data_IF_517521889650
#
_entry.id   IF_517521889650
#
_cell.length_a   1.000
_cell.length_b   1.000
_cell.length_c   1.000
_cell.angle_alpha   90.00
_cell.angle_beta   90.00
_cell.angle_gamma   90.00
#
_symmetry.space_group_name_H-M   'P 1'
#
loop_
_entity.id
_entity.type
_entity.pdbx_description
1 polymer ?
#
# COMPACT_ATOMS: atom_id res chain seq x y z
N UNK A 1 43.12 93.30 3.85
CA UNK A 1 42.87 91.84 3.10
C UNK A 1 44.45 90.89 2.72
N UNK A 2 43.88 89.76 3.41
CA UNK A 2 44.87 88.68 3.11
C UNK A 2 44.45 87.54 3.99
N UNK A 3 43.30 86.60 3.67
CA UNK A 3 43.16 85.38 4.56
C UNK A 3 44.49 84.52 3.99
N UNK A 4 44.66 83.74 5.24
CA UNK A 4 46.17 82.74 5.77
C UNK A 4 44.66 81.63 5.68
N UNK A 5 44.97 81.11 4.22
CA UNK A 5 43.52 79.37 4.62
C UNK A 5 44.47 78.80 5.60
N UNK A 6 43.76 77.64 6.53
CA UNK A 6 43.86 76.67 7.12
C UNK A 6 43.94 75.09 6.87
N UNK A 7 44.95 74.55 6.78
CA UNK A 7 45.60 73.30 6.26
C UNK A 7 44.63 72.59 6.57
N UNK A 8 43.84 71.90 5.30
CA UNK A 8 43.04 70.78 4.80
C UNK A 8 43.21 69.59 5.53
N UNK A 9 42.51 69.55 6.26
CA UNK A 9 42.38 67.78 6.79
C UNK A 9 42.24 66.89 5.93
N UNK A 10 42.91 65.83 5.92
CA UNK A 10 43.07 64.55 5.19
C UNK A 10 42.02 63.73 5.16
N UNK A 11 40.98 62.96 4.19
CA UNK A 11 40.13 62.82 4.34
C UNK A 11 40.46 61.38 4.70
N UNK A 12 39.51 61.14 5.73
CA UNK A 12 39.60 59.71 6.55
C UNK A 12 39.13 58.62 5.65
N UNK A 13 39.88 57.42 5.40
CA UNK A 13 39.83 56.03 5.01
C UNK A 13 38.27 55.50 4.90
N UNK A 14 37.37 55.81 4.04
CA UNK A 14 35.57 55.35 4.31
C UNK A 14 36.32 53.53 4.06
N UNK A 15 35.52 52.97 5.23
CA UNK A 15 35.25 51.84 5.66
C UNK A 15 34.83 51.05 4.66
N UNK A 16 35.62 50.23 3.55
CA UNK A 16 34.61 49.61 2.68
C UNK A 16 33.82 48.77 3.11
N UNK A 17 32.03 49.13 3.13
CA UNK A 17 31.50 48.11 4.03
C UNK A 17 31.92 46.53 3.27
N UNK A 18 32.13 46.11 3.96
CA UNK A 18 32.32 44.31 3.17
C UNK A 18 30.77 43.46 2.82
N UNK A 19 30.77 43.46 1.20
CA UNK A 19 29.48 43.02 0.50
C UNK A 19 29.34 41.88 1.18
N UNK A 20 27.85 41.92 1.15
CA UNK A 20 27.17 40.49 1.74
C UNK A 20 26.89 39.64 0.59
N UNK A 21 28.11 38.67 1.88
CA UNK A 21 28.52 37.45 0.98
C UNK A 21 26.77 36.56 1.03
N UNK A 22 26.23 36.08 0.35
CA UNK A 22 24.80 35.00 0.70
C UNK A 22 25.49 34.15 1.39
N UNK A 23 25.05 33.04 2.20
CA UNK A 23 25.15 31.74 2.98
C UNK A 23 25.17 30.88 2.02
N UNK A 24 24.19 30.98 0.83
CA UNK A 24 24.58 29.64 -0.09
C UNK A 24 24.91 30.28 -1.41
N UNK A 25 25.66 29.90 -1.88
CA UNK A 25 26.56 29.91 -2.79
C UNK A 25 25.97 29.43 -4.09
N UNK A 26 26.60 29.73 -5.03
CA UNK A 26 25.72 28.85 -6.53
C UNK A 26 25.36 27.65 -6.57
N UNK A 27 26.55 26.64 -6.79
CA UNK A 27 27.02 25.16 -6.38
C UNK A 27 25.86 24.75 -5.01
N UNK A 28 25.94 25.02 -4.15
CA UNK A 28 25.27 25.17 -3.06
C UNK A 28 23.98 25.33 -2.87
N UNK A 29 23.42 25.68 -3.79
CA UNK A 29 22.19 26.56 -3.97
C UNK A 29 20.99 25.00 -5.42
N UNK A 30 22.03 24.53 -5.83
CA UNK A 30 21.62 23.21 -6.65
C UNK A 30 21.17 22.50 -6.07
N UNK A 31 22.28 22.04 -4.96
CA UNK A 31 21.76 21.11 -4.05
C UNK A 31 20.56 20.85 -3.26
N UNK A 32 21.02 22.00 -2.22
CA UNK A 32 19.67 22.44 -1.62
C UNK A 32 18.19 22.56 -2.35
N UNK A 33 18.10 22.40 -4.05
CA UNK A 33 16.68 22.41 -4.55
C UNK A 33 16.32 20.77 -4.40
N UNK A 34 17.85 20.34 -5.00
CA UNK A 34 17.93 18.46 -5.15
C UNK A 34 17.10 18.31 -3.64
N UNK A 35 17.77 18.77 -2.55
CA UNK A 35 17.51 18.02 -1.23
C UNK A 35 16.13 18.24 -1.12
N UNK A 36 15.21 19.86 -1.06
CA UNK A 36 14.09 19.92 -1.04
C UNK A 36 12.99 18.89 -2.00
N UNK A 37 13.21 18.70 -3.41
CA UNK A 37 12.83 18.26 -3.77
C UNK A 37 12.75 17.15 -3.64
N UNK A 38 13.72 15.89 -2.95
CA UNK A 38 13.38 14.57 -2.13
C UNK A 38 12.65 14.98 -0.91
N UNK A 39 12.78 15.74 -0.25
CA UNK A 39 12.34 15.84 1.21
C UNK A 39 10.66 16.20 0.75
N UNK A 40 10.31 17.04 -0.79
CA UNK A 40 9.22 17.28 -0.63
C UNK A 40 8.48 15.82 -1.47
N UNK A 41 9.15 15.14 -2.28
CA UNK A 41 8.31 13.94 -2.19
C UNK A 41 8.10 12.96 -1.27
N UNK A 42 9.57 12.65 -0.04
CA UNK A 42 9.23 11.81 1.04
C UNK A 42 8.05 12.86 1.92
N UNK A 43 7.75 13.88 2.33
CA UNK A 43 6.64 13.95 3.14
C UNK A 43 5.51 13.96 2.23
N UNK A 44 5.17 13.52 0.70
CA UNK A 44 3.72 13.75 -0.01
C UNK A 44 3.75 11.87 0.38
N UNK A 45 4.50 11.41 0.04
CA UNK A 45 4.82 9.92 0.40
C UNK A 45 4.88 9.29 1.74
N UNK A 46 5.21 9.80 3.07
CA UNK A 46 5.13 9.42 4.20
C UNK A 46 3.43 9.82 4.41
N UNK A 47 3.10 11.20 3.98
CA UNK A 47 1.42 11.45 4.18
C UNK A 47 0.29 10.46 3.75
N UNK A 48 0.91 10.11 1.90
CA UNK A 48 -0.14 9.03 1.50
C UNK A 48 0.00 7.71 2.62
N UNK A 49 1.02 7.40 2.96
CA UNK A 49 1.39 6.24 3.99
C UNK A 49 0.46 5.80 5.63
N UNK A 50 0.89 7.01 6.05
CA UNK A 50 0.39 7.83 7.41
C UNK A 50 -1.36 8.04 7.05
N UNK A 51 -1.55 8.06 5.76
CA UNK A 51 -3.04 8.62 5.57
C UNK A 51 -3.72 7.04 5.71
N UNK A 52 -3.04 6.19 4.90
CA UNK A 52 -3.79 4.79 4.47
C UNK A 52 -3.60 4.04 5.96
N UNK A 53 -2.44 4.01 7.10
CA UNK A 53 -2.58 3.74 8.08
C UNK A 53 -3.93 4.03 9.03
N UNK A 54 -3.74 5.85 9.33
CA UNK A 54 -4.90 6.40 9.81
C UNK A 54 -6.33 5.62 9.18
N UNK A 55 -6.82 5.55 7.65
CA UNK A 55 -7.90 4.81 7.21
C UNK A 55 -7.82 3.24 8.08
N UNK A 56 -7.25 2.66 7.81
CA UNK A 56 -7.09 1.35 8.27
C UNK A 56 -7.65 1.23 10.19
N UNK A 57 -6.88 2.16 10.97
CA UNK A 57 -7.15 2.63 12.17
C UNK A 57 -9.03 2.73 12.29
N UNK A 58 -9.09 4.01 11.50
CA UNK A 58 -10.66 4.30 11.46
C UNK A 58 -11.60 3.53 11.09
N UNK A 59 -11.62 2.40 10.17
CA UNK A 59 -12.54 1.30 9.38
C UNK A 59 -11.94 0.07 10.21
N UNK A 60 -11.24 -0.09 11.15
CA UNK A 60 -10.73 -1.81 11.47
C UNK A 60 -10.59 -2.33 9.80
N UNK A 61 -10.24 -1.95 8.62
CA UNK A 61 -10.18 -2.84 7.53
C UNK A 61 -8.55 -2.78 7.25
N UNK A 62 -8.51 -3.78 6.65
CA UNK A 62 -7.16 -3.58 6.11
C UNK A 62 -6.90 -2.93 4.76
N UNK A 63 -5.93 -1.76 4.52
CA UNK A 63 -5.72 -1.42 3.13
C UNK A 63 -4.30 -1.40 2.68
N UNK A 64 -3.37 -1.88 3.62
CA UNK A 64 -2.04 -2.44 2.79
C UNK A 64 -2.05 -3.17 2.07
N UNK A 65 -2.66 -2.57 0.76
CA UNK A 65 -2.23 -3.32 -0.04
C UNK A 65 -0.96 -3.37 -1.35
N UNK A 66 -0.46 -3.73 -2.19
CA UNK A 66 0.18 -3.86 -3.11
C UNK A 66 0.60 -2.62 -3.83
N UNK A 67 -0.07 -1.72 -3.84
CA UNK A 67 0.52 -0.69 -4.15
C UNK A 67 1.21 0.29 -2.90
N UNK A 68 0.25 0.29 -1.73
CA UNK A 68 1.21 0.15 0.23
C UNK A 68 2.61 -0.08 -0.36
N UNK A 69 2.69 -1.37 -0.69
CA UNK A 69 3.66 -1.50 -0.68
C UNK A 69 5.27 -1.28 -1.49
N UNK A 70 4.52 -0.81 -2.55
CA UNK A 70 5.46 -0.29 -3.72
C UNK A 70 6.11 2.02 -3.33
N UNK A 71 4.73 2.00 -2.78
CA UNK A 71 4.68 3.30 -1.95
C UNK A 71 5.62 3.29 -0.89
N UNK A 72 5.76 2.09 -0.03
CA UNK A 72 7.07 2.03 0.95
C UNK A 72 8.03 1.71 0.95
N UNK A 73 8.11 0.99 -0.43
CA UNK A 73 9.32 0.97 -0.95
C UNK A 73 10.04 1.80 -1.75
N UNK A 74 9.31 2.61 -2.43
CA UNK A 74 9.37 4.27 -2.50
C UNK A 74 10.16 5.20 -1.42
N UNK A 75 9.37 5.21 -0.76
CA UNK A 75 10.02 5.76 0.54
C UNK A 75 11.21 5.72 1.06
N UNK A 76 11.76 3.87 1.05
CA UNK A 76 12.91 3.60 1.22
C UNK A 76 13.88 3.95 0.65
N UNK A 77 13.71 3.78 -0.61
CA UNK A 77 14.68 4.23 -2.04
C UNK A 77 15.02 5.42 -2.06
N UNK A 78 13.93 6.73 -1.87
CA UNK A 78 14.48 8.04 -1.43
C UNK A 78 14.83 8.44 -0.27
N UNK A 79 14.24 7.81 0.63
CA UNK A 79 15.11 8.07 1.79
C UNK A 79 16.42 7.66 1.82
N UNK A 80 17.22 6.90 1.24
CA UNK A 80 18.59 6.52 0.80
C UNK A 80 19.01 7.61 0.06
N UNK A 81 18.32 7.93 -1.30
CA UNK A 81 19.37 8.69 -1.63
C UNK A 81 19.47 9.98 -1.18
N UNK A 82 17.94 10.45 -0.24
CA UNK A 82 18.13 11.65 0.52
C UNK A 82 19.48 11.26 1.21
N UNK A 83 19.91 10.76 1.96
CA UNK A 83 21.16 10.33 2.49
C UNK A 83 22.37 11.34 2.38
N UNK A 84 22.92 11.20 1.24
CA UNK A 84 24.21 11.37 0.81
C UNK A 84 23.96 13.44 0.54
N UNK A 85 23.12 13.73 -0.40
CA UNK A 85 22.94 15.02 -0.63
C UNK A 85 22.21 15.49 0.59
N UNK A 86 21.21 15.31 1.96
CA UNK A 86 21.63 16.31 3.04
C UNK A 86 22.82 16.47 3.60
N UNK A 87 23.18 15.24 3.69
CA UNK A 87 24.63 14.88 4.96
C UNK A 87 25.90 16.21 4.29
N UNK A 88 25.78 15.96 2.96
CA UNK A 88 27.05 16.57 2.26
C UNK A 88 26.44 18.80 2.29
N UNK A 89 25.21 18.73 1.84
CA UNK A 89 24.20 19.93 1.90
C UNK A 89 24.72 20.54 3.26
N UNK A 90 23.97 19.78 4.38
CA UNK A 90 24.21 20.37 6.04
C UNK A 90 25.67 20.25 6.53
N UNK A 91 26.91 19.65 6.20
CA UNK A 91 28.00 19.69 6.54
C UNK A 91 28.52 21.20 5.56
N UNK A 92 28.72 21.37 4.64
CA UNK A 92 29.21 22.20 3.35
C UNK A 92 28.30 23.70 4.28
N UNK A 93 27.25 24.21 4.37
CA UNK A 93 26.49 24.86 5.13
C UNK A 93 27.14 25.47 6.44
N UNK A 94 27.22 24.07 7.38
CA UNK A 94 27.94 24.19 8.72
C UNK A 94 29.22 24.76 8.54
N UNK A 95 30.23 24.55 8.06
CA UNK A 95 31.31 24.82 7.73
C UNK A 95 31.35 26.48 6.90
N UNK A 96 30.45 26.73 6.23
CA UNK A 96 30.64 28.23 5.83
C UNK A 96 29.78 29.11 6.62
N UNK A 97 28.85 28.69 7.17
CA UNK A 97 28.09 29.86 8.33
C UNK A 97 28.67 29.93 9.57
N UNK A 98 29.43 29.16 9.98
CA UNK A 98 30.04 29.15 10.90
C UNK A 98 31.06 30.02 11.89
N UNK A 99 31.39 30.79 11.05
CA UNK A 99 31.98 32.32 11.52
C UNK A 99 30.99 33.92 11.27
N UNK A 100 29.40 33.28 11.29
CA UNK A 100 28.42 34.75 11.31
C UNK A 100 28.23 34.72 12.51
N UNK A 101 27.91 36.02 12.49
CA UNK A 101 27.72 36.97 13.60
C UNK A 101 26.31 36.60 14.65
N UNK A 102 25.46 36.15 13.84
CA UNK A 102 23.95 35.51 14.42
C UNK A 102 24.11 34.05 15.20
N UNK A 103 24.51 33.98 16.08
CA UNK A 103 25.02 32.89 17.16
C UNK A 103 23.95 31.86 17.15
N UNK A 104 22.49 32.65 17.25
CA UNK A 104 21.23 31.71 17.65
C UNK A 104 21.06 31.30 16.78
N UNK A 105 20.96 31.61 15.45
CA UNK A 105 20.54 31.10 13.75
C UNK A 105 21.58 30.25 13.57
N UNK A 106 22.93 30.22 13.75
CA UNK A 106 23.93 29.11 13.57
C UNK A 106 23.43 27.69 14.82
N UNK A 107 23.07 28.06 16.07
CA UNK A 107 22.98 26.94 17.36
C UNK A 107 21.09 25.93 16.20
N UNK A 108 20.32 27.28 16.03
CA UNK A 108 19.30 26.28 15.23
C UNK A 108 19.41 25.06 14.08
N UNK A 109 20.44 26.16 13.58
CA UNK A 109 20.96 25.54 11.93
C UNK A 109 21.59 24.12 12.37
N UNK A 110 22.46 24.17 13.63
CA UNK A 110 23.08 22.80 13.85
C UNK A 110 22.24 21.63 14.98
N UNK A 111 21.11 22.13 15.28
CA UNK A 111 20.24 21.57 16.13
C UNK A 111 19.22 20.99 14.57
N UNK A 112 18.89 21.88 13.67
CA UNK A 112 18.05 21.24 12.73
C UNK A 112 18.62 19.81 12.37
N UNK A 113 20.26 20.59 11.73
CA UNK A 113 20.78 19.03 10.96
C UNK A 113 20.93 18.24 12.03
N UNK A 114 20.93 18.37 13.29
CA UNK A 114 21.37 16.85 14.31
C UNK A 114 20.12 16.02 14.47
N UNK A 115 18.63 16.84 14.12
CA UNK A 115 17.15 15.84 13.93
C UNK A 115 17.36 15.71 12.71
N UNK A 116 18.07 15.94 11.77
CA UNK A 116 17.51 15.48 10.21
C UNK A 116 18.50 14.18 9.95
N UNK A 117 19.73 14.43 10.72
CA UNK A 117 20.61 12.92 11.04
C UNK A 117 20.01 11.88 11.53
N UNK A 118 18.98 12.80 12.78
CA UNK A 118 18.43 11.12 13.31
C UNK A 118 17.02 10.85 12.63
N UNK A 119 16.60 11.55 12.02
CA UNK A 119 15.33 11.04 11.02
C UNK A 119 16.20 10.23 10.03
N UNK A 120 17.44 10.28 9.11
CA UNK A 120 17.98 9.31 8.45
C UNK A 120 18.12 7.80 9.36
N UNK A 121 19.23 8.18 10.25
CA UNK A 121 19.39 7.17 11.07
C UNK A 121 18.42 6.13 11.44
N UNK A 122 17.63 6.78 12.24
CA UNK A 122 16.13 5.77 12.18
C UNK A 122 15.66 5.51 11.28
N UNK A 123 15.66 6.17 10.31
CA UNK A 123 14.86 5.19 9.29
C UNK A 123 15.54 4.16 8.58
N UNK A 124 17.35 4.47 8.31
CA UNK A 124 18.01 3.03 8.51
C UNK A 124 17.55 1.89 9.55
N UNK A 125 17.84 2.58 10.53
CA UNK A 125 17.57 1.69 11.93
C UNK A 125 16.46 0.53 11.16
N UNK A 126 15.32 1.29 11.23
CA UNK A 126 13.65 0.45 10.78
C UNK A 126 13.94 -0.13 9.33
N UNK A 127 15.22 -0.27 9.01
CA UNK A 127 15.11 -1.21 8.00
C UNK A 127 15.70 -2.58 8.06
N UNK A 128 15.16 -3.55 7.32
CA UNK A 128 16.10 -4.85 6.82
C UNK A 128 16.67 -5.48 5.96
N UNK A 129 17.47 -5.63 5.96
CA UNK A 129 18.44 -5.78 5.08
C UNK A 129 19.79 -6.72 5.89
N UNK A 130 20.17 -8.03 4.74
CA UNK A 130 21.15 -7.99 5.12
C UNK A 130 21.73 -8.40 6.02
N UNK A 131 21.00 -9.45 7.53
CA UNK A 131 21.37 -9.58 8.62
C UNK A 131 20.80 -8.21 9.88
N UNK A 132 20.56 -6.77 9.70
CA UNK A 132 20.69 -5.61 10.47
C UNK A 132 19.21 -5.86 10.28
N UNK A 133 18.60 -6.21 11.66
CA UNK A 133 17.16 -6.07 12.02
C UNK A 133 16.93 -5.60 13.51
N UNK A 134 16.76 -4.73 13.77
CA UNK A 134 16.11 -4.52 14.84
C UNK A 134 14.90 -5.30 15.75
N UNK A 135 15.34 -6.45 16.22
CA UNK A 135 14.48 -7.59 16.99
C UNK A 135 13.44 -7.06 18.16
N UNK A 136 14.47 -6.49 19.09
CA UNK A 136 14.16 -6.08 20.18
C UNK A 136 12.98 -5.02 20.10
N UNK A 137 11.41 -5.42 20.42
CA UNK A 137 10.02 -4.59 20.25
C UNK A 137 10.17 -3.20 20.68
N UNK A 138 10.46 -3.23 22.10
CA UNK A 138 10.91 -2.09 22.92
C UNK A 138 11.94 -0.86 21.97
N UNK A 139 12.82 -1.10 21.32
CA UNK A 139 14.52 -0.57 20.68
C UNK A 139 13.52 -0.12 19.34
N UNK A 140 12.82 -1.19 18.74
CA UNK A 140 12.01 -0.70 17.34
C UNK A 140 11.24 0.02 17.80
N UNK A 141 9.95 0.02 18.61
CA UNK A 141 9.06 1.13 18.66
C UNK A 141 10.05 2.06 19.10
N UNK A 142 10.31 2.37 19.75
CA UNK A 142 11.10 3.69 19.89
C UNK A 142 11.41 4.34 18.98
N UNK A 143 12.31 3.75 18.20
CA UNK A 143 13.24 4.05 16.81
C UNK A 143 11.75 4.52 16.08
N UNK A 144 10.77 3.78 15.74
CA UNK A 144 9.75 4.19 15.01
C UNK A 144 9.05 5.63 15.46
N UNK A 145 8.72 5.46 16.85
CA UNK A 145 7.95 7.20 17.22
C UNK A 145 9.14 7.97 17.27
N UNK A 146 10.98 8.07 17.07
CA UNK A 146 11.57 8.49 16.55
C UNK A 146 11.45 8.91 15.15
N UNK A 147 11.38 8.54 14.86
CA UNK A 147 11.26 8.54 13.21
C UNK A 147 9.60 9.44 12.29
N UNK A 148 8.64 8.88 13.09
CA UNK A 148 7.49 10.27 13.37
C UNK A 148 7.84 11.64 13.92
N UNK A 149 8.43 11.66 14.64
CA UNK A 149 8.46 12.67 15.78
C UNK A 149 9.34 13.78 15.02
N UNK A 150 10.37 12.95 14.98
CA UNK A 150 11.79 13.98 14.30
C UNK A 150 11.44 14.89 13.08
N UNK A 151 10.58 13.96 12.22
CA UNK A 151 9.93 15.20 11.10
C UNK A 151 9.34 16.88 11.64
N UNK A 152 8.59 16.41 12.23
CA UNK A 152 7.58 17.18 13.32
C UNK A 152 8.79 18.45 13.07
N UNK A 153 9.48 17.77 14.39
CA UNK A 153 10.45 18.76 14.82
C UNK A 153 11.40 19.41 14.12
N UNK A 154 11.88 18.31 13.15
CA UNK A 154 12.74 19.34 11.66
C UNK A 154 12.04 20.40 11.16
N UNK A 155 10.73 20.08 10.95
CA UNK A 155 10.01 21.27 10.11
C UNK A 155 9.31 22.66 11.03
N UNK A 156 9.73 21.93 12.46
CA UNK A 156 9.35 23.91 13.21
C UNK A 156 11.05 24.27 13.27
N UNK A 157 12.04 23.76 13.44
CA UNK A 157 13.01 24.07 13.26
C UNK A 157 13.87 24.51 12.37
N UNK A 158 13.14 24.26 10.93
CA UNK A 158 13.50 25.02 9.52
C UNK A 158 12.56 26.26 9.63
N UNK A 159 11.61 26.28 10.09
CA UNK A 159 10.75 27.58 10.20
C UNK A 159 11.56 28.48 10.84
N UNK A 160 11.75 28.28 12.03
CA UNK A 160 12.92 29.28 13.21
C UNK A 160 14.05 29.18 12.60
N UNK A 161 14.77 28.30 11.37
CA UNK A 161 16.42 28.66 10.97
C UNK A 161 15.84 29.62 9.66
N UNK A 162 14.62 29.49 9.29
CA UNK A 162 14.56 30.73 8.19
C UNK A 162 13.84 31.79 8.53
N UNK A 163 13.44 32.66 9.96
CA UNK A 163 13.16 33.52 10.42
C UNK A 163 14.23 34.48 10.01
N UNK A 164 15.16 34.03 10.04
CA UNK A 164 16.39 35.15 9.77
C UNK A 164 16.91 35.29 8.08
N UNK A 165 16.51 34.22 7.43
CA UNK A 165 16.50 34.59 5.93
C UNK A 165 15.78 35.08 5.08
N UNK A 166 15.58 35.47 4.42
CA UNK A 166 14.32 35.85 2.89
C UNK A 166 12.80 35.30 3.66
N UNK A 167 12.33 36.28 3.56
CA UNK A 167 10.61 35.93 3.82
C UNK A 167 10.24 34.76 3.23
N UNK A 168 9.42 34.03 3.84
CA UNK A 168 9.01 33.16 3.12
C UNK A 168 7.46 33.60 1.96
N UNK A 169 7.69 32.55 0.73
CA UNK A 169 6.60 33.27 -0.13
C UNK A 169 5.64 32.17 0.47
N UNK A 170 4.52 32.48 1.46
CA UNK A 170 3.48 31.55 1.93
C UNK A 170 2.30 31.13 0.45
N UNK A 171 2.37 32.54 -0.48
CA UNK A 171 1.61 31.65 -1.65
C UNK A 171 1.85 30.71 -2.49
N UNK A 172 3.25 30.04 -2.73
CA UNK A 172 3.68 28.74 -2.87
C UNK A 172 3.37 28.09 -2.49
N UNK A 173 3.95 27.94 -0.78
CA UNK A 173 3.42 27.18 0.32
C UNK A 173 2.43 26.66 0.26
N UNK A 174 1.56 27.40 0.78
CA UNK A 174 -0.08 26.96 0.20
C UNK A 174 -0.29 26.34 -0.84
N UNK A 175 0.21 26.72 -1.91
CA UNK A 175 -0.44 26.17 -3.29
C UNK A 175 0.46 24.66 -3.40
N UNK A 176 1.47 24.61 -2.98
CA UNK A 176 2.12 23.15 -2.66
C UNK A 176 1.84 22.45 -2.05
N UNK A 177 1.41 22.98 -0.83
CA UNK A 177 0.59 22.03 0.18
C UNK A 177 -0.77 22.22 -0.18
N UNK A 178 -1.27 23.11 -0.65
CA UNK A 178 -2.97 22.49 -1.01
C UNK A 178 -2.75 21.11 -2.77
N UNK A 179 -1.91 21.25 -3.17
CA UNK A 179 -1.70 20.30 -4.74
C UNK A 179 -1.29 19.03 -4.04
N UNK A 180 -0.20 18.66 -3.01
CA UNK A 180 0.21 17.53 -2.18
C UNK A 180 -1.04 16.72 -2.06
N UNK A 181 -1.65 17.99 -0.84
CA UNK A 181 -2.92 17.21 0.00
C UNK A 181 -3.98 16.83 -0.87
N UNK A 182 -4.46 17.63 -2.01
CA UNK A 182 -5.37 16.87 -3.24
C UNK A 182 -4.82 15.60 -4.21
N UNK A 183 -3.72 15.63 -4.16
CA UNK A 183 -3.17 14.39 -5.00
C UNK A 183 -2.77 13.01 -3.70
N UNK A 184 -2.75 13.53 -2.56
CA UNK A 184 -2.68 12.29 -1.89
C UNK A 184 -3.99 12.08 -1.00
N UNK A 185 -5.10 13.02 -1.28
CA UNK A 185 -6.19 12.54 -0.87
C UNK A 185 -7.42 11.51 -1.64
N UNK A 186 -6.45 12.02 -2.87
CA UNK A 186 -7.25 11.16 -4.29
C UNK A 186 -6.61 9.80 -3.89
N UNK A 187 -5.17 9.66 -3.90
CA UNK A 187 -4.22 8.57 -3.60
C UNK A 187 -5.25 7.62 -2.49
N UNK A 188 -5.29 8.12 -1.36
CA UNK A 188 -6.03 7.53 -0.14
C UNK A 188 -7.47 6.97 -0.29
N UNK A 189 -8.13 7.86 -1.71
CA UNK A 189 -9.57 7.34 -1.78
C UNK A 189 -9.62 6.54 -2.86
N UNK A 190 -8.77 6.02 -3.28
CA UNK A 190 -8.62 5.06 -4.63
C UNK A 190 -8.24 4.22 -4.13
N UNK A 191 -7.11 4.14 -2.94
CA UNK A 191 -6.28 2.69 -2.29
C UNK A 191 -7.87 2.00 -1.21
N UNK A 192 -8.95 3.18 -1.02
CA UNK A 192 -9.60 2.59 -0.13
C UNK A 192 -10.70 1.86 -1.22
N UNK A 193 -10.40 1.69 -2.17
CA UNK A 193 -12.00 0.91 -3.20
C UNK A 193 -11.37 -0.15 -3.39
N UNK A 194 -12.21 -1.23 -3.41
CA UNK A 194 -11.82 -2.47 -4.05
C UNK A 194 -12.48 -3.05 -5.40
N UNK A 195 -11.28 -2.99 -5.43
CA UNK A 195 -11.74 -3.45 -7.48
C UNK A 195 -12.69 -4.21 -7.83
N UNK A 196 -12.48 -5.05 -6.88
CA UNK A 196 -13.45 -6.88 -6.86
C UNK A 196 -14.60 -6.57 -7.38
N UNK A 197 -15.24 -5.09 -6.51
CA UNK A 197 -16.76 -4.56 -6.84
C UNK A 197 -17.01 -3.86 -7.72
N UNK A 198 -15.86 -3.48 -8.73
CA UNK A 198 -16.41 -2.81 -9.81
C UNK A 198 -17.15 -2.84 -11.12
N UNK A 199 -16.55 -4.44 -11.54
CA UNK A 199 -16.91 -5.60 -12.12
C UNK A 199 -17.92 -6.65 -11.78
N UNK A 200 -17.90 -6.66 -10.41
CA UNK A 200 -19.08 -7.85 -9.91
C UNK A 200 -19.87 -8.26 -10.85
N UNK A 201 -20.23 -9.36 -11.03
CA UNK A 201 -21.46 -9.91 -11.86
C UNK A 201 -22.36 -10.63 -10.96
N UNK A 202 -23.45 -10.47 -10.57
CA UNK A 202 -24.19 -11.29 -9.21
C UNK A 202 -25.79 -11.79 -10.10
N UNK A 203 -26.00 -12.49 -9.27
CA UNK A 203 -27.25 -13.21 -9.65
C UNK A 203 -28.62 -12.16 -9.03
N UNK A 204 -29.76 -11.88 -10.29
CA UNK A 204 -30.74 -11.18 -10.22
C UNK A 204 -31.54 -11.28 -9.18
N UNK A 205 -31.15 -12.49 -8.43
CA UNK A 205 -32.06 -12.57 -7.23
C UNK A 205 -31.14 -12.47 -6.05
N UNK A 206 -30.07 -12.00 -6.65
CA UNK A 206 -28.87 -11.31 -5.03
C UNK A 206 -28.57 -12.91 -4.24
N UNK A 207 -28.69 -12.44 -2.94
CA UNK A 207 -28.03 -13.89 -1.96
C UNK A 207 -28.97 -15.05 -2.34
N UNK A 208 -30.21 -14.83 -2.20
CA UNK A 208 -30.72 -16.13 -2.57
C UNK A 208 -30.86 -16.89 -3.86
N UNK A 209 -30.09 -16.83 -4.79
CA UNK A 209 -29.38 -17.83 -5.69
C UNK A 209 -28.72 -18.74 -4.79
N UNK A 210 -28.08 -18.54 -3.31
CA UNK A 210 -27.58 -20.17 -3.03
C UNK A 210 -28.55 -20.63 -2.35
N UNK A 211 -29.68 -20.25 -2.68
CA UNK A 211 -30.36 -20.94 -1.65
C UNK A 211 -31.21 -22.35 -2.56
N UNK A 212 -31.28 -23.43 -2.04
CA UNK A 212 -31.46 -23.80 -0.83
C UNK A 212 -30.12 -24.33 -0.26
N UNK A 213 -28.77 -24.05 -0.64
CA UNK A 213 -27.36 -24.31 -0.43
C UNK A 213 -27.76 -23.20 1.06
N UNK A 214 -27.50 -23.38 1.97
CA UNK A 214 -26.65 -22.07 3.16
C UNK A 214 -24.80 -21.30 2.86
N UNK A 215 -24.61 -21.71 1.77
CA UNK A 215 -23.42 -21.25 1.29
C UNK A 215 -23.50 -19.62 1.28
N UNK A 216 -22.74 -18.73 1.32
CA UNK A 216 -22.90 -17.63 0.46
C UNK A 216 -22.06 -16.75 0.00
N UNK A 217 -21.78 -15.70 -0.55
CA UNK A 217 -20.36 -15.12 -0.94
C UNK A 217 -20.38 -13.84 -0.02
N UNK A 218 -19.26 -13.10 0.54
CA UNK A 218 -19.23 -11.90 1.31
C UNK A 218 -19.59 -10.72 0.55
N UNK A 219 -20.02 -10.36 -1.02
CA UNK A 219 -20.36 -9.61 -1.40
C UNK A 219 -21.69 -9.81 -1.63
N UNK A 220 -21.87 -11.29 -2.02
CA UNK A 220 -23.76 -11.40 -2.49
C UNK A 220 -23.54 -11.49 -4.03
N UNK A 221 -22.16 -11.82 -4.94
CA UNK A 221 -22.23 -11.28 -5.81
C UNK A 221 -21.55 -12.79 -6.56
N UNK A 222 -21.40 -13.10 -7.60
CA UNK A 222 -20.78 -14.39 -8.15
C UNK A 222 -19.17 -14.04 -8.21
N UNK A 223 -18.54 -15.19 -7.63
CA UNK A 223 -17.35 -15.30 -7.60
C UNK A 223 -16.40 -15.72 -8.99
N UNK A 224 -15.10 -15.27 -9.76
CA UNK A 224 -14.97 -15.38 -11.06
C UNK A 224 -14.47 -16.58 -11.04
N UNK A 225 -14.69 -17.95 -11.92
CA UNK A 225 -14.24 -19.26 -11.94
C UNK A 225 -12.74 -19.14 -11.86
N UNK A 226 -12.05 -18.46 -12.47
CA UNK A 226 -10.61 -18.84 -12.63
C UNK A 226 -9.48 -18.08 -10.94
N UNK A 227 -10.72 -17.29 -10.36
CA UNK A 227 -10.21 -17.05 -8.31
C UNK A 227 -10.64 -18.21 -7.63
N UNK A 228 -11.33 -19.10 -8.46
CA UNK A 228 -11.71 -20.48 -7.87
C UNK A 228 -10.97 -21.77 -7.75
N UNK A 229 -9.99 -21.74 -8.96
CA UNK A 229 -9.72 -22.89 -10.07
C UNK A 229 -8.02 -22.72 -10.59
N UNK A 230 -7.60 -21.90 -9.55
CA UNK A 230 -5.93 -21.71 -9.79
C UNK A 230 -4.85 -22.60 -8.98
N UNK A 231 -5.13 -23.88 -8.35
CA UNK A 231 -4.64 -25.32 -8.00
C UNK A 231 -2.90 -25.11 -8.35
N UNK A 232 -3.05 -24.59 -9.69
CA UNK A 232 -1.79 -24.94 -10.43
C UNK A 232 -1.01 -23.80 -9.75
N UNK A 233 -1.22 -22.66 -9.47
CA UNK A 233 -0.54 -21.32 -8.75
C UNK A 233 -0.32 -21.75 -7.33
N UNK A 234 -1.28 -22.68 -6.41
CA UNK A 234 -0.69 -23.41 -5.28
C UNK A 234 0.38 -24.39 -4.86
N UNK A 235 0.41 -25.08 -6.53
CA UNK A 235 1.70 -25.75 -6.05
C UNK A 235 3.14 -25.48 -6.62
N UNK A 236 3.16 -24.49 -7.29
CA UNK A 236 4.38 -24.21 -7.45
C UNK A 236 5.10 -23.87 -6.03
N UNK A 237 4.48 -24.05 -4.82
CA UNK A 237 5.18 -23.75 -3.52
C UNK A 237 4.78 -24.63 -2.52
N UNK A 238 3.24 -25.52 -2.64
CA UNK A 238 2.90 -26.28 -1.84
C UNK A 238 2.96 -28.19 -2.74
N UNK A 239 3.84 -28.13 -2.98
CA UNK A 239 3.54 -29.59 -4.07
C UNK A 239 3.03 -30.59 -2.87
N UNK A 240 3.68 -30.55 -1.55
CA UNK A 240 3.22 -32.05 -1.02
C UNK A 240 1.74 -32.09 -0.73
N UNK A 241 1.13 -31.09 -0.20
CA UNK A 241 -0.62 -30.74 -0.53
C UNK A 241 -1.26 -31.01 -0.96
N UNK A 242 -0.63 -30.15 -2.21
CA UNK A 242 -1.27 -30.35 -3.64
C UNK A 242 -1.38 -32.24 -3.66
N UNK A 243 -0.43 -32.88 -3.85
CA UNK A 243 0.00 -34.11 -4.19
C UNK A 243 -1.21 -34.97 -3.38
N UNK A 244 -1.35 -34.91 -1.99
CA UNK A 244 -2.39 -35.33 -1.48
C UNK A 244 -3.75 -34.77 -1.57
N UNK A 245 -4.04 -33.55 -2.03
CA UNK A 245 -5.27 -33.25 -2.22
C UNK A 245 -5.68 -33.93 -4.00
N UNK A 246 -4.57 -34.02 -4.76
CA UNK A 246 -4.74 -34.21 -6.08
C UNK A 246 -5.74 -35.96 -6.17
N UNK A 247 -5.46 -36.57 -5.21
CA UNK A 247 -5.94 -37.93 -5.03
C UNK A 247 -7.01 -38.11 -3.85
N UNK A 248 -7.56 -36.98 -3.50
CA UNK A 248 -8.34 -37.12 -2.01
C UNK A 248 -9.76 -36.80 -3.00
N UNK A 249 -10.72 -37.24 -1.76
CA UNK A 249 -11.79 -37.20 -2.33
C UNK A 249 -12.72 -35.60 -1.81
N UNK A 250 -11.75 -34.82 -2.03
CA UNK A 250 -12.29 -32.98 -2.13
C UNK A 250 -11.98 -32.92 -3.46
N UNK A 251 -10.80 -33.74 -4.30
CA UNK A 251 -10.71 -33.48 -5.86
C UNK A 251 -11.83 -33.79 -6.63
N UNK A 252 -12.16 -34.95 -6.26
CA UNK A 252 -13.12 -35.87 -6.89
C UNK A 252 -14.27 -35.70 -6.20
N UNK A 253 -14.91 -34.54 -5.61
CA UNK A 253 -16.47 -33.99 -5.34
C UNK A 253 -17.03 -33.73 -5.86
N UNK A 254 -16.90 -33.67 -7.42
CA UNK A 254 -17.49 -33.05 -8.20
C UNK A 254 -18.07 -33.75 -9.51
N UNK A 255 -18.23 -33.46 -10.86
CA UNK A 255 -18.90 -34.11 -11.97
C UNK A 255 -17.64 -35.44 -12.28
N UNK A 256 -16.84 -35.46 -11.34
CA UNK A 256 -15.67 -36.14 -11.99
C UNK A 256 -15.60 -37.49 -11.00
N UNK A 257 -17.24 -37.63 -9.85
CA UNK A 257 -17.34 -38.59 -9.18
C UNK A 257 -18.53 -39.44 -10.09
N UNK A 258 -18.47 -40.38 -10.06
CA UNK A 258 -19.63 -41.45 -11.09
C UNK A 258 -21.05 -41.72 -9.95
N UNK A 259 -20.68 -41.66 -9.38
CA UNK A 259 -21.72 -41.87 -8.18
C UNK A 259 -22.44 -40.62 -7.80
N UNK A 260 -21.88 -39.47 -7.63
CA UNK A 260 -22.20 -38.04 -7.56
C UNK A 260 -22.81 -37.78 -8.22
N UNK A 261 -22.28 -37.77 -10.05
CA UNK A 261 -22.45 -37.15 -10.97
C UNK A 261 -24.27 -37.87 -11.50
N UNK A 262 -24.31 -38.86 -11.12
CA UNK A 262 -25.96 -39.69 -11.45
C UNK A 262 -26.46 -39.26 -10.34
N UNK A 263 -26.31 -38.98 -9.18
CA UNK A 263 -27.46 -38.35 -8.49
C UNK A 263 -27.64 -36.81 -8.87
N UNK A 264 -27.07 -36.18 -9.08
CA UNK A 264 -27.22 -34.56 -9.17
C UNK A 264 -27.79 -34.50 -10.44
N UNK A 265 -27.57 -35.65 -11.33
CA UNK A 265 -27.69 -35.28 -13.63
C UNK A 265 -29.41 -35.99 -12.80
N UNK A 266 -29.75 -36.73 -11.84
CA UNK A 266 -30.86 -37.66 -11.77
C UNK A 266 -31.63 -36.01 -11.00
N UNK A 267 -31.40 -35.12 -9.88
CA UNK A 267 -31.78 -34.13 -9.45
C UNK A 267 -32.56 -33.27 -9.64
N UNK A 268 -31.52 -32.76 -11.00
CA UNK A 268 -31.57 -31.50 -12.17
C UNK A 268 -32.39 -32.05 -12.97
N UNK A 269 -32.79 -32.88 -13.54
CA UNK A 269 -33.66 -33.40 -14.48
C UNK A 269 -35.30 -33.70 -13.59
N UNK A 270 -35.28 -34.22 -12.62
CA UNK A 270 -36.32 -34.18 -11.84
C UNK A 270 -37.15 -33.00 -11.22
N UNK A 271 -35.87 -31.92 -10.69
CA UNK A 271 -36.43 -30.50 -10.47
C UNK A 271 -36.68 -29.58 -11.57
N UNK A 272 -35.90 -30.24 -13.11
CA UNK A 272 -36.35 -28.98 -14.03
C UNK A 272 -37.85 -29.75 -14.91
N UNK A 273 -38.07 -31.10 -14.18
CA UNK A 273 -39.69 -31.39 -14.87
C UNK A 273 -40.47 -31.09 -13.73
N UNK A 274 -40.41 -31.04 -12.51
CA UNK A 274 -41.31 -30.48 -11.99
C UNK A 274 -41.56 -29.19 -11.34
N UNK A 275 -40.55 -28.25 -11.24
CA UNK A 275 -40.63 -27.02 -11.43
C UNK A 275 -39.84 -25.54 -12.18
N UNK A 276 -39.62 -26.44 -13.67
CA UNK A 276 -39.21 -25.68 -14.21
C UNK A 276 -37.84 -25.05 -14.42
N UNK A 277 -37.11 -25.32 -13.19
CA UNK A 277 -35.30 -24.66 -12.42
C UNK A 277 -34.61 -26.09 -12.13
N UNK A 278 -33.29 -25.81 -12.28
CA UNK A 278 -32.41 -26.70 -11.56
C UNK A 278 -31.90 -26.35 -10.23
N UNK A 279 -32.59 -25.47 -9.72
CA UNK A 279 -32.07 -24.76 -8.78
C UNK A 279 -32.18 -25.87 -7.16
N UNK A 280 -32.98 -26.83 -7.40
CA UNK A 280 -32.80 -27.68 -6.35
C UNK A 280 -31.63 -28.47 -6.29
N UNK A 281 -31.02 -28.48 -7.32
CA UNK A 281 -29.75 -29.27 -6.93
C UNK A 281 -28.24 -28.18 -6.31
N UNK A 282 -28.90 -27.19 -5.96
CA UNK A 282 -27.78 -26.27 -5.88
C UNK A 282 -27.41 -26.60 -4.25
N UNK A 283 -28.32 -27.74 -3.30
CA UNK A 283 -28.38 -27.97 -1.93
C UNK A 283 -27.09 -29.04 -2.54
N UNK A 284 -26.75 -29.82 -3.34
CA UNK A 284 -25.76 -30.04 -3.52
C UNK A 284 -24.42 -29.49 -3.62
N UNK A 285 -24.36 -28.20 -4.49
CA UNK A 285 -23.21 -27.79 -5.01
C UNK A 285 -22.78 -26.60 -4.29
N UNK A 286 -23.11 -26.35 -3.24
CA UNK A 286 -22.31 -25.43 -1.80
C UNK A 286 -21.18 -26.70 -1.45
N UNK A 287 -21.43 -27.92 -1.71
CA UNK A 287 -20.48 -28.53 -0.89
C UNK A 287 -19.37 -29.16 -2.08
N UNK A 288 -20.09 -29.82 -3.34
CA UNK A 288 -19.52 -30.50 -4.27
C UNK A 288 -19.32 -30.10 -5.71
N UNK A 289 -19.80 -28.97 -5.89
CA UNK A 289 -19.56 -27.90 -7.53
C UNK A 289 -18.91 -26.46 -6.63
N UNK A 290 -18.22 -26.26 -5.65
CA UNK A 290 -18.05 -24.78 -5.71
C UNK A 290 -18.00 -23.88 -6.42
N UNK A 291 -16.45 -24.21 -7.14
CA UNK A 291 -16.45 -23.39 -8.58
C UNK A 291 -17.61 -22.83 -9.71
N UNK A 292 -18.53 -24.20 -10.49
CA UNK A 292 -19.47 -23.50 -11.07
C UNK A 292 -21.16 -22.85 -10.44
N UNK A 293 -20.55 -23.20 -8.80
CA UNK A 293 -21.66 -22.75 -8.25
C UNK A 293 -21.69 -21.23 -8.02
N UNK A 294 -20.04 -20.67 -7.40
CA UNK A 294 -20.05 -19.35 -6.73
C UNK A 294 -20.00 -18.68 -8.73
N UNK A 295 -19.51 -19.04 -9.57
CA UNK A 295 -19.34 -18.55 -10.95
C UNK A 295 -20.29 -18.02 -11.28
N UNK A 296 -21.71 -18.60 -10.87
CA UNK A 296 -22.93 -18.71 -11.52
C UNK A 296 -23.24 -19.72 -12.77
N UNK A 297 -22.57 -20.45 -13.21
CA UNK A 297 -22.15 -21.57 -14.05
C UNK A 297 -23.33 -22.66 -14.01
N UNK A 298 -23.76 -22.64 -12.82
CA UNK A 298 -24.30 -24.15 -12.07
C UNK A 298 -26.07 -24.16 -12.52
N UNK A 299 -25.85 -23.24 -12.99
CA UNK A 299 -27.75 -22.89 -12.80
C UNK A 299 -28.24 -22.99 -13.82
N UNK A 300 -27.65 -23.19 -14.86
CA UNK A 300 -27.77 -23.10 -16.78
C UNK A 300 -28.42 -25.14 -16.67
N UNK A 301 -29.35 -24.76 -17.12
CA UNK A 301 -30.26 -26.29 -17.61
C UNK A 301 -29.20 -27.03 -18.63
N UNK A 302 -28.65 -26.11 -19.54
CA UNK A 302 -27.62 -26.38 -20.11
C UNK A 302 -25.97 -27.11 -19.63
N UNK A 303 -25.96 -26.69 -19.12
CA UNK A 303 -24.68 -26.69 -18.17
C UNK A 303 -23.95 -28.31 -18.24
N UNK A 304 -23.14 -28.29 -19.33
CA UNK A 304 -22.30 -29.27 -19.42
C UNK A 304 -21.15 -29.99 -18.25
N UNK A 305 -22.05 -30.47 -18.01
CA UNK A 305 -21.25 -31.54 -16.59
C UNK A 305 -19.94 -32.63 -16.96
N UNK A 306 -19.89 -32.37 -18.04
CA UNK A 306 -18.83 -33.30 -18.86
C UNK A 306 -17.62 -32.97 -18.76
N UNK A 307 -17.65 -31.49 -19.91
CA UNK A 307 -16.48 -31.07 -20.41
C UNK A 307 -16.39 -29.60 -20.22
N UNK A 308 -17.29 -28.81 -19.75
CA UNK A 308 -17.24 -27.11 -18.96
C UNK A 308 -15.88 -27.40 -17.88
N UNK A 309 -15.43 -25.95 -18.34
CA UNK A 309 -13.68 -26.18 -17.57
C UNK A 309 -14.02 -26.14 -16.03
N UNK A 310 -15.39 -25.82 -14.98
CA UNK A 310 -15.35 -26.30 -13.87
C UNK A 310 -16.17 -27.35 -13.11
N UNK A 311 -16.50 -28.10 -14.65
CA UNK A 311 -17.24 -29.09 -14.37
C UNK A 311 -16.30 -30.67 -13.44
N UNK A 312 -15.11 -30.63 -13.56
CA UNK A 312 -14.15 -31.30 -12.49
C UNK A 312 -13.63 -30.77 -11.74
N UNK A 313 -13.91 -29.43 -10.85
CA UNK A 313 -12.47 -28.74 -10.35
C UNK A 313 -12.69 -29.28 -8.81
N UNK A 314 -14.25 -30.33 -8.48
CA UNK A 314 -13.80 -30.32 -6.47
C UNK A 314 -14.19 -29.43 -5.89
N UNK A 315 -13.48 -29.54 -4.66
CA UNK A 315 -13.09 -28.61 -3.67
C UNK A 315 -11.85 -28.40 -4.02
N UNK A 316 -11.46 -27.35 -4.40
CA UNK A 316 -10.38 -26.53 -4.85
C UNK A 316 -9.79 -26.03 -3.38
N UNK A 317 -8.15 -25.74 -3.74
CA UNK A 317 -7.73 -25.10 -2.67
C UNK A 317 -8.25 -24.31 -2.03
N UNK A 318 -8.46 -22.96 -3.10
CA UNK A 318 -9.09 -21.67 -3.25
C UNK A 318 -10.44 -21.49 -2.65
N UNK A 319 -11.24 -22.71 -2.92
CA UNK A 319 -12.29 -23.05 -2.36
C UNK A 319 -12.26 -23.14 -0.65
N UNK A 320 -11.53 -23.81 -0.09
CA UNK A 320 -11.27 -24.03 1.29
C UNK A 320 -10.68 -22.89 1.73
N UNK A 321 -9.75 -22.34 1.37
CA UNK A 321 -9.03 -21.39 1.72
C UNK A 321 -9.27 -20.02 2.00
N UNK A 322 -10.68 -19.78 1.15
CA UNK A 322 -11.39 -18.60 1.00
C UNK A 322 -12.39 -18.55 1.71
N UNK A 323 -12.85 -19.07 2.30
CA UNK A 323 -13.75 -19.46 3.31
C UNK A 323 -13.30 -18.57 4.80
N UNK A 324 -14.09 -17.57 4.87
CA UNK A 324 -13.55 -16.57 6.17
C UNK A 324 -14.93 -16.84 6.96
N UNK A 325 -15.64 -17.50 7.17
CA UNK A 325 -16.74 -17.66 8.34
C UNK A 325 -16.99 -18.94 8.13
N UNK A 326 -17.11 -19.92 9.08
CA UNK A 326 -18.25 -21.02 9.75
C UNK A 326 -19.70 -20.38 10.13
N UNK A 327 -21.10 -20.01 9.55
CA UNK A 327 -22.19 -19.58 9.83
C UNK A 327 -22.71 -20.56 10.87
N UNK A 328 -22.40 -21.80 10.76
CA UNK A 328 -23.37 -22.98 11.66
C UNK A 328 -22.96 -24.04 11.51
N UNK A 329 -23.48 -24.79 12.48
CA UNK A 329 -22.98 -26.49 12.46
C UNK A 329 -24.52 -27.46 11.22
N UNK A 330 -24.92 -26.45 10.21
CA UNK A 330 -25.93 -27.16 10.05
C UNK A 330 -25.11 -27.88 8.76
N UNK A 331 -25.66 -28.78 8.45
CA UNK A 331 -25.09 -29.65 7.74
C UNK A 331 -25.47 -29.22 5.99
N UNK A 332 -25.12 -27.78 5.80
CA UNK A 332 -25.61 -27.95 4.24
C UNK A 332 -24.72 -26.72 3.88
N UNK A 333 -23.35 -26.83 3.61
CA UNK A 333 -22.81 -25.71 3.61
C UNK A 333 -22.81 -24.14 3.76
N UNK A 334 -23.09 -23.92 5.44
CA UNK A 334 -23.36 -22.86 6.08
C UNK A 334 -21.90 -22.34 6.42
N UNK A 335 -21.19 -21.84 5.17
CA UNK A 335 -20.27 -20.73 5.25
C UNK A 335 -20.14 -19.52 4.57
N UNK A 336 -19.46 -18.80 4.78
CA UNK A 336 -18.86 -17.59 3.74
C UNK A 336 -17.84 -17.93 3.10
N UNK A 337 -18.01 -17.40 1.86
CA UNK A 337 -16.68 -17.33 1.16
C UNK A 337 -16.58 -15.80 0.48
N UNK A 338 -15.34 -15.45 0.26
CA UNK A 338 -14.41 -14.32 -0.47
C UNK A 338 -13.98 -14.50 -1.73
N UNK A 339 -14.34 -13.84 -2.35
CA UNK A 339 -13.22 -13.47 -3.45
C UNK A 339 -11.43 -13.64 -3.07
N UNK A 340 -10.68 -14.63 -2.65
CA UNK A 340 -9.38 -14.76 -2.83
C UNK A 340 -8.32 -13.50 -3.25
N UNK A 341 -7.88 -13.20 -2.00
CA UNK A 341 -6.68 -11.87 -2.57
C UNK A 341 -5.73 -12.30 -2.97
N UNK A 342 -5.04 -12.09 -4.44
CA UNK A 342 -4.09 -12.78 -4.82
C UNK A 342 -2.75 -11.60 -4.94
N UNK A 343 -1.99 -12.93 -5.03
CA UNK A 343 -0.41 -11.84 -5.30
C UNK A 343 -1.20 -11.75 -6.56
N UNK A 344 -0.14 -10.51 -6.84
CA UNK A 344 -0.69 -9.22 -8.48
C UNK A 344 0.05 -10.52 -9.53
N UNK A 345 1.11 -11.01 -9.64
CA UNK A 345 1.31 -11.92 -10.38
C UNK A 345 0.98 -13.41 -10.20
N UNK A 346 -0.10 -13.62 -9.85
CA UNK A 346 -0.87 -14.85 -9.85
C UNK A 346 -1.24 -15.88 -11.00
N UNK A 347 -1.61 -14.83 -12.08
CA UNK A 347 -1.57 -15.41 -13.32
C UNK A 347 -1.04 -14.86 -14.33
N UNK A 348 -0.09 -14.34 -13.97
CA UNK A 348 1.17 -13.84 -15.05
C UNK A 348 1.76 -15.21 -15.92
N UNK A 349 1.95 -14.81 -16.91
CA UNK A 349 3.14 -16.11 -17.69
C UNK A 349 4.51 -15.67 -17.58
N UNK A 350 5.08 -14.67 -17.27
CA UNK A 350 6.16 -14.30 -17.12
C UNK A 350 6.98 -15.05 -16.79
N UNK A 351 7.73 -15.69 -16.93
CA UNK A 351 8.58 -16.43 -15.99
C UNK A 351 9.46 -15.40 -15.02
N UNK A 352 9.53 -14.19 -15.42
CA UNK A 352 10.48 -13.39 -14.47
C UNK A 352 9.75 -12.79 -13.32
N UNK A 353 8.68 -12.93 -13.25
CA UNK A 353 7.12 -12.36 -12.14
C UNK A 353 6.33 -13.75 -11.36
#
# INVERSE_FOLDING_TARGET
MSDVPSPAQSPKPTSTKRAYVRAVGPRLRKLLYLVFALIGLLAANSAYLSGVTALEWSTGRTYQNYFYQYMFLAHLALGLLLVVPLVAFGLIHMATARKRKNRRAIRIGYALFAVSVAVLATGLLLTRVGGFDLRQPLARSTVYWLHVACPLIAIWLYWLHRLVGPRINWRVGFAYLGFVTAVVAVMVWLQAQDPRNWYAVGPESGEKYFEPSLARTASGQFIPAAALSNDQYCLKCHADVHAQWSDSVHRFSSFNNPPYLASVTETREVSLKRDGSVQAARWCAGCHDPVPFFSGAFDDPQFDMLSHPTAHQGITCTTCHAITQVNSNRGNADYTIEEPLHYPFAFSENPVL
#
